data_IF_385635844261
#
_entry.id   IF_385635844261
#
_cell.length_a   1.000
_cell.length_b   1.000
_cell.length_c   1.000
_cell.angle_alpha   90.00
_cell.angle_beta   90.00
_cell.angle_gamma   90.00
#
_symmetry.space_group_name_H-M   'P 1'
#
loop_
_entity.id
_entity.type
_entity.pdbx_description
1 polymer ?
#
# COMPACT_ATOMS: atom_id res chain seq x y z
N UNK A 1 -114.13 -12.83 -59.07
CA UNK A 1 -112.55 -12.03 -58.46
C UNK A 1 -111.71 -12.37 -57.20
N UNK A 2 -111.19 -13.50 -57.43
CA UNK A 2 -109.92 -13.95 -57.69
C UNK A 2 -109.01 -13.11 -57.26
N UNK A 3 -108.14 -13.24 -55.70
CA UNK A 3 -106.92 -12.92 -55.62
C UNK A 3 -106.20 -13.93 -54.70
N UNK A 4 -105.42 -15.01 -55.63
CA UNK A 4 -104.44 -16.12 -54.89
C UNK A 4 -103.37 -14.93 -54.33
N UNK A 5 -102.55 -15.45 -53.37
CA UNK A 5 -101.23 -15.02 -52.85
C UNK A 5 -100.49 -16.16 -52.22
N UNK A 6 -99.88 -17.13 -52.71
CA UNK A 6 -98.70 -18.07 -52.51
C UNK A 6 -98.02 -17.86 -51.27
N UNK A 7 -98.06 -19.27 -50.51
CA UNK A 7 -97.44 -19.44 -49.41
C UNK A 7 -95.50 -19.96 -49.92
N UNK A 8 -94.58 -18.93 -49.09
CA UNK A 8 -93.51 -19.21 -49.71
C UNK A 8 -92.97 -20.08 -48.49
N UNK A 9 -92.58 -21.54 -48.95
CA UNK A 9 -91.63 -22.18 -48.37
C UNK A 9 -90.25 -22.41 -48.15
N UNK A 10 -89.99 -22.01 -46.78
CA UNK A 10 -88.06 -21.53 -46.42
C UNK A 10 -87.53 -23.44 -46.24
N UNK A 11 -86.97 -23.41 -46.70
CA UNK A 11 -86.11 -24.98 -46.53
C UNK A 11 -85.53 -25.17 -44.94
N UNK A 12 -85.19 -25.76 -44.62
CA UNK A 12 -84.88 -26.10 -43.18
C UNK A 12 -83.37 -25.66 -43.28
N UNK A 13 -83.30 -24.69 -42.41
CA UNK A 13 -81.37 -24.18 -41.67
C UNK A 13 -80.79 -25.15 -41.07
N UNK A 14 -79.86 -25.73 -41.75
CA UNK A 14 -78.89 -26.50 -40.92
C UNK A 14 -78.23 -25.99 -39.89
N UNK A 15 -78.59 -26.02 -38.73
CA UNK A 15 -78.01 -25.71 -37.45
C UNK A 15 -76.45 -26.49 -37.28
N UNK A 16 -75.18 -25.08 -37.12
CA UNK A 16 -73.87 -25.90 -37.21
C UNK A 16 -73.86 -26.74 -35.28
N UNK A 17 -73.37 -27.47 -36.18
CA UNK A 17 -72.56 -28.68 -35.44
C UNK A 17 -72.08 -28.21 -33.77
N UNK A 18 -72.44 -28.23 -32.59
CA UNK A 18 -71.85 -27.16 -31.49
C UNK A 18 -70.67 -28.66 -31.45
N UNK A 19 -69.19 -27.94 -31.93
CA UNK A 19 -67.77 -28.80 -31.10
C UNK A 19 -67.73 -27.66 -29.95
N UNK A 20 -68.09 -28.35 -28.64
CA UNK A 20 -68.20 -26.92 -27.46
C UNK A 20 -67.53 -28.14 -26.35
N UNK A 21 -67.10 -29.02 -26.12
CA UNK A 21 -66.99 -30.27 -24.79
C UNK A 21 -65.30 -30.16 -24.27
N UNK A 22 -64.72 -30.61 -25.52
CA UNK A 22 -63.18 -31.36 -25.45
C UNK A 22 -62.11 -30.08 -25.17
N UNK A 23 -62.88 -28.87 -25.30
CA UNK A 23 -61.61 -27.72 -25.20
C UNK A 23 -61.83 -27.06 -24.03
N UNK A 24 -62.59 -27.32 -22.90
CA UNK A 24 -63.23 -26.98 -21.94
C UNK A 24 -62.11 -27.93 -20.56
N UNK A 25 -62.39 -28.80 -21.26
CA UNK A 25 -61.49 -30.33 -20.22
C UNK A 25 -60.02 -29.61 -20.49
N UNK A 26 -59.78 -29.76 -21.57
CA UNK A 26 -58.04 -29.69 -22.11
C UNK A 26 -57.55 -28.60 -20.92
N UNK A 27 -58.74 -27.20 -21.69
CA UNK A 27 -57.41 -25.48 -21.23
C UNK A 27 -57.71 -25.89 -19.19
N UNK A 28 -58.70 -26.46 -18.65
CA UNK A 28 -59.21 -26.64 -17.14
C UNK A 28 -57.93 -27.40 -16.69
N UNK A 29 -57.51 -28.42 -17.60
CA UNK A 29 -55.90 -29.45 -17.44
C UNK A 29 -54.91 -28.54 -17.69
N UNK A 30 -54.74 -27.64 -18.50
CA UNK A 30 -53.51 -27.07 -18.77
C UNK A 30 -53.67 -25.66 -18.04
N UNK A 31 -54.77 -25.24 -17.40
CA UNK A 31 -54.39 -24.37 -16.31
C UNK A 31 -54.20 -24.69 -15.07
N UNK A 32 -54.47 -26.21 -14.69
CA UNK A 32 -53.51 -26.45 -13.62
C UNK A 32 -52.36 -26.87 -13.78
N UNK A 33 -51.25 -27.70 -14.82
CA UNK A 33 -50.24 -27.88 -14.88
C UNK A 33 -49.62 -26.10 -15.37
N UNK A 34 -50.13 -25.59 -15.82
CA UNK A 34 -49.57 -24.04 -15.45
C UNK A 34 -49.37 -23.95 -14.20
N UNK A 35 -50.50 -23.37 -13.38
CA UNK A 35 -50.23 -22.89 -11.70
C UNK A 35 -49.29 -23.86 -11.20
N UNK A 36 -48.99 -25.46 -11.31
CA UNK A 36 -47.94 -26.13 -10.57
C UNK A 36 -46.80 -26.25 -11.35
N UNK A 37 -46.58 -24.96 -12.51
CA UNK A 37 -44.86 -24.56 -12.60
C UNK A 37 -44.45 -23.10 -12.35
N UNK A 38 -45.85 -22.76 -12.15
CA UNK A 38 -45.78 -21.03 -11.52
C UNK A 38 -45.47 -21.46 -10.27
N UNK A 39 -46.33 -22.17 -9.13
CA UNK A 39 -45.81 -22.41 -7.94
C UNK A 39 -44.31 -22.94 -7.56
N UNK A 40 -44.38 -23.60 -8.58
CA UNK A 40 -42.48 -24.19 -8.41
C UNK A 40 -41.60 -23.52 -8.76
N UNK A 41 -41.93 -22.84 -10.13
CA UNK A 41 -40.77 -21.36 -10.01
C UNK A 41 -40.84 -20.48 -8.83
N UNK A 42 -41.94 -20.30 -8.41
CA UNK A 42 -41.82 -19.31 -7.44
C UNK A 42 -40.79 -20.00 -6.01
N UNK A 43 -41.39 -21.15 -5.47
CA UNK A 43 -40.48 -22.35 -4.56
C UNK A 43 -39.21 -22.34 -4.57
N UNK A 44 -38.40 -22.43 -6.18
CA UNK A 44 -37.32 -22.73 -6.44
C UNK A 44 -36.59 -20.99 -6.55
N UNK A 45 -37.29 -20.15 -7.16
CA UNK A 45 -36.95 -18.54 -7.08
C UNK A 45 -36.51 -17.93 -5.74
N UNK A 46 -37.54 -18.23 -4.98
CA UNK A 46 -37.09 -18.04 -3.14
C UNK A 46 -35.95 -18.92 -2.83
N UNK A 47 -35.59 -20.31 -3.11
CA UNK A 47 -34.49 -20.67 -2.80
C UNK A 47 -33.28 -20.13 -3.23
N UNK A 48 -33.07 -20.14 -4.06
CA UNK A 48 -32.12 -19.72 -5.01
C UNK A 48 -31.77 -17.83 -4.58
N UNK A 49 -33.09 -17.29 -4.18
CA UNK A 49 -32.62 -15.95 -3.82
C UNK A 49 -32.63 -15.72 -2.15
N UNK A 50 -32.64 -17.02 -1.30
CA UNK A 50 -32.35 -16.74 0.32
C UNK A 50 -30.76 -17.38 -0.05
N UNK A 51 -30.63 -18.50 -0.42
CA UNK A 51 -29.26 -19.12 -0.54
C UNK A 51 -28.17 -18.14 -1.63
N UNK A 52 -28.67 -16.80 -2.14
CA UNK A 52 -27.49 -15.77 -2.74
C UNK A 52 -27.36 -14.91 -1.31
N UNK A 53 -28.76 -14.27 -0.99
CA UNK A 53 -28.75 -13.54 0.40
C UNK A 53 -27.52 -14.21 1.51
N UNK A 54 -27.76 -15.11 1.83
CA UNK A 54 -26.53 -15.94 3.27
C UNK A 54 -25.35 -15.96 2.67
N UNK A 55 -25.32 -16.22 1.08
CA UNK A 55 -23.76 -16.05 0.84
C UNK A 55 -23.28 -14.59 0.77
N UNK A 56 -24.07 -14.20 0.46
CA UNK A 56 -23.41 -12.30 0.29
C UNK A 56 -23.25 -11.49 1.99
N UNK A 57 -24.11 -12.16 3.18
CA UNK A 57 -24.35 -12.24 4.34
C UNK A 57 -22.62 -12.65 4.82
N UNK A 58 -22.79 -13.66 4.70
CA UNK A 58 -21.58 -14.67 5.10
C UNK A 58 -19.94 -14.40 4.36
N UNK A 59 -19.90 -13.53 3.11
CA UNK A 59 -19.12 -12.99 2.53
C UNK A 59 -18.56 -11.69 3.14
N UNK A 60 -19.70 -10.92 3.47
CA UNK A 60 -19.56 -9.94 4.41
C UNK A 60 -18.89 -9.79 5.00
N UNK A 61 -19.26 -10.80 6.05
CA UNK A 61 -19.27 -11.12 7.73
C UNK A 61 -17.75 -11.45 7.60
N UNK A 62 -17.42 -12.59 6.94
CA UNK A 62 -16.00 -12.95 6.91
C UNK A 62 -15.04 -11.91 6.08
N UNK A 63 -15.21 -10.81 5.43
CA UNK A 63 -14.41 -9.52 4.84
C UNK A 63 -14.31 -9.16 6.18
N UNK A 64 -15.56 -8.81 7.25
CA UNK A 64 -15.17 -7.80 7.80
C UNK A 64 -14.63 -7.96 8.78
N UNK A 65 -14.66 -9.39 9.19
CA UNK A 65 -13.80 -9.95 10.63
C UNK A 65 -12.50 -10.22 10.08
N UNK A 66 -11.90 -10.71 9.13
CA UNK A 66 -10.68 -10.39 8.43
C UNK A 66 -9.92 -9.45 8.46
N UNK A 67 -10.79 -8.10 8.14
CA UNK A 67 -10.27 -6.61 8.30
C UNK A 67 -9.97 -6.48 9.68
N UNK A 68 -10.35 -7.13 10.60
CA UNK A 68 -10.29 -6.58 12.09
C UNK A 68 -9.10 -7.66 13.09
N UNK A 69 -8.98 -8.46 12.38
CA UNK A 69 -8.30 -9.57 12.78
C UNK A 69 -6.71 -8.97 13.22
N UNK A 70 -6.28 -8.34 12.83
CA UNK A 70 -4.90 -7.28 13.41
C UNK A 70 -5.22 -7.32 14.49
N UNK A 71 -6.58 -7.01 14.86
CA UNK A 71 -6.45 -6.47 16.59
C UNK A 71 -7.40 -7.55 17.46
N UNK A 72 -7.03 -8.30 17.05
CA UNK A 72 -7.76 -10.17 17.33
C UNK A 72 -8.82 -11.08 17.20
N UNK A 73 -8.93 -12.20 17.58
CA UNK A 73 -10.08 -12.91 17.17
C UNK A 73 -11.40 -12.41 17.42
N UNK A 74 -11.39 -11.99 18.91
CA UNK A 74 -12.18 -10.54 19.41
C UNK A 74 -12.76 -10.12 18.74
N UNK A 75 -11.96 -9.39 17.93
CA UNK A 75 -12.03 -8.21 17.97
C UNK A 75 -12.95 -8.47 16.05
N UNK A 76 -12.58 -9.59 15.64
CA UNK A 76 -12.67 -9.96 14.30
C UNK A 76 -13.98 -10.69 14.58
N UNK A 77 -14.94 -11.19 15.16
CA UNK A 77 -15.78 -11.91 15.87
C UNK A 77 -17.00 -10.75 15.46
N UNK A 78 -16.47 -9.89 16.79
CA UNK A 78 -17.65 -8.65 16.75
C UNK A 78 -18.07 -7.76 15.51
N UNK A 79 -17.00 -7.76 14.64
CA UNK A 79 -17.19 -6.94 13.48
C UNK A 79 -17.88 -8.04 12.56
N UNK A 80 -17.16 -9.26 12.15
CA UNK A 80 -18.26 -9.90 11.57
C UNK A 80 -19.64 -10.56 12.15
N UNK A 81 -19.70 -10.10 13.11
CA UNK A 81 -21.21 -10.54 13.70
C UNK A 81 -22.31 -9.07 13.05
N UNK A 82 -21.49 -7.94 13.23
CA UNK A 82 -22.34 -6.47 12.98
C UNK A 82 -22.39 -7.01 11.72
N UNK A 83 -21.91 -7.37 10.55
CA UNK A 83 -22.37 -7.53 9.02
C UNK A 83 -23.11 -8.77 8.72
N UNK A 84 -22.64 -9.46 9.70
CA UNK A 84 -23.72 -10.72 9.46
C UNK A 84 -25.35 -10.53 9.79
N UNK A 85 -25.45 -9.65 10.87
CA UNK A 85 -26.91 -9.17 11.33
C UNK A 85 -27.07 -7.64 10.34
N UNK A 86 -26.63 -6.60 9.95
CA UNK A 86 -26.26 -6.09 8.62
C UNK A 86 -27.23 -6.77 7.33
N UNK A 87 -27.02 -8.02 7.20
CA UNK A 87 -27.42 -8.74 6.08
C UNK A 87 -28.51 -9.47 5.94
N UNK A 88 -29.70 -9.53 6.11
CA UNK A 88 -30.84 -10.31 6.01
C UNK A 88 -30.70 -11.00 4.70
N UNK A 89 -31.59 -12.67 5.53
CA UNK A 89 -31.40 -13.64 4.40
C UNK A 89 -32.72 -14.31 4.53
N UNK A 90 -33.52 -14.58 3.56
CA UNK A 90 -34.75 -15.05 3.71
C UNK A 90 -35.84 -14.56 4.34
N UNK A 91 -35.45 -12.92 4.37
CA UNK A 91 -36.22 -11.56 5.10
C UNK A 91 -36.14 -11.64 7.05
N UNK A 92 -35.20 -12.60 6.89
CA UNK A 92 -34.60 -12.82 8.59
C UNK A 92 -32.94 -12.07 9.06
N UNK A 93 -33.35 -11.78 9.75
CA UNK A 93 -31.84 -11.05 10.71
C UNK A 93 -31.35 -12.00 10.84
N UNK A 94 -29.85 -12.58 10.54
CA UNK A 94 -28.91 -13.44 11.28
C UNK A 94 -28.43 -12.98 12.41
N UNK A 95 -27.66 -13.89 13.23
CA UNK A 95 -27.56 -13.58 14.42
C UNK A 95 -26.35 -14.97 14.88
N UNK A 96 -25.95 -15.11 16.02
CA UNK A 96 -24.91 -15.88 16.08
C UNK A 96 -25.11 -17.45 16.49
N UNK A 97 -26.42 -17.47 16.99
CA UNK A 97 -27.12 -18.98 16.48
C UNK A 97 -27.05 -19.47 15.00
N UNK A 98 -26.90 -18.47 14.06
CA UNK A 98 -26.89 -19.04 12.59
C UNK A 98 -25.47 -19.58 11.95
N UNK A 99 -24.46 -18.81 12.94
CA UNK A 99 -23.43 -18.92 12.35
C UNK A 99 -22.11 -19.35 13.45
N UNK A 100 -21.28 -20.02 12.33
CA UNK A 100 -20.02 -20.64 13.42
C UNK A 100 -18.55 -20.05 12.88
N UNK A 101 -17.89 -19.56 13.78
CA UNK A 101 -16.54 -19.09 13.74
C UNK A 101 -15.33 -19.63 13.77
N UNK A 102 -14.34 -19.88 12.77
CA UNK A 102 -13.12 -20.79 13.04
C UNK A 102 -12.02 -20.11 12.65
N UNK A 103 -11.23 -19.44 13.10
CA UNK A 103 -9.86 -18.87 13.21
C UNK A 103 -8.61 -19.84 12.32
N UNK A 104 -7.80 -19.48 12.16
CA UNK A 104 -6.70 -20.22 11.47
C UNK A 104 -5.60 -19.92 10.62
N UNK A 105 -5.00 -20.16 9.60
CA UNK A 105 -4.32 -20.26 8.71
C UNK A 105 -4.46 -20.57 7.35
N UNK A 106 -4.87 -19.73 6.54
CA UNK A 106 -4.71 -20.04 5.16
C UNK A 106 -3.23 -19.87 4.30
N UNK A 107 -3.06 -21.31 3.61
CA UNK A 107 -2.14 -21.55 2.73
C UNK A 107 -2.82 -21.23 1.38
N UNK A 108 -2.06 -19.55 1.05
CA UNK A 108 -2.24 -19.51 -0.48
C UNK A 108 -1.72 -20.31 -1.68
N UNK A 109 -0.58 -21.30 -1.33
CA UNK A 109 -0.28 -22.03 -1.94
C UNK A 109 -0.90 -23.70 -2.48
N UNK A 110 -1.22 -23.77 -1.07
CA UNK A 110 -1.92 -24.96 -1.21
C UNK A 110 -3.65 -24.89 -0.92
N UNK A 111 -4.20 -23.42 -1.10
CA UNK A 111 -5.64 -23.84 -0.64
C UNK A 111 -5.80 -24.29 -0.07
N UNK A 112 -5.69 -24.46 1.30
CA UNK A 112 -6.43 -24.92 2.61
C UNK A 112 -6.17 -24.46 3.76
N UNK A 113 -7.31 -24.04 4.46
CA UNK A 113 -7.83 -23.50 5.88
C UNK A 113 -6.81 -24.60 7.20
N UNK A 114 -6.29 -24.17 7.74
CA UNK A 114 -5.81 -24.93 9.14
C UNK A 114 -6.67 -24.40 10.32
N UNK A 115 -7.44 -24.91 11.07
CA UNK A 115 -7.71 -23.99 12.57
C UNK A 115 -6.39 -24.28 13.09
N UNK A 116 -6.28 -22.55 13.50
CA UNK A 116 -5.06 -22.53 14.91
C UNK A 116 -5.45 -21.02 15.62
N UNK A 117 -5.07 -21.28 16.74
CA UNK A 117 -5.00 -19.72 17.72
C UNK A 117 -3.76 -19.75 17.46
N UNK A 118 -2.97 -19.61 16.75
CA UNK A 118 -1.36 -19.15 17.12
C UNK A 118 -1.39 -18.26 15.25
N UNK A 119 -1.55 -17.22 15.88
CA UNK A 119 -1.52 -16.03 14.92
C UNK A 119 -2.39 -16.02 13.36
N UNK A 120 -3.76 -16.28 13.93
CA UNK A 120 -4.68 -16.58 12.12
C UNK A 120 -4.40 -15.47 11.71
N UNK A 121 -4.10 -15.97 10.28
CA UNK A 121 -4.21 -15.11 9.44
C UNK A 121 -5.61 -14.90 8.15
N UNK A 122 -6.63 -15.86 8.92
CA UNK A 122 -7.85 -15.69 8.38
C UNK A 122 -8.69 -16.32 8.83
N UNK A 123 -10.37 -15.81 8.44
CA UNK A 123 -11.50 -16.40 9.30
C UNK A 123 -12.18 -16.99 8.33
N UNK A 124 -12.98 -18.37 8.62
CA UNK A 124 -13.87 -18.86 7.98
C UNK A 124 -15.13 -18.76 8.93
N UNK A 125 -16.00 -18.93 8.17
CA UNK A 125 -17.65 -18.51 8.50
C UNK A 125 -18.45 -19.56 8.02
N UNK A 126 -19.17 -20.30 8.29
CA UNK A 126 -20.29 -21.21 8.02
C UNK A 126 -21.31 -20.30 8.65
N UNK A 127 -22.52 -20.07 7.73
CA UNK A 127 -23.56 -19.67 8.21
C UNK A 127 -24.87 -20.44 7.46
N UNK A 128 -25.78 -20.93 8.55
CA UNK A 128 -27.19 -21.74 8.10
C UNK A 128 -28.17 -20.78 8.46
N UNK A 129 -29.39 -21.03 7.67
CA UNK A 129 -30.26 -20.89 7.73
C UNK A 129 -31.76 -22.40 7.14
N UNK A 130 -31.91 -22.93 9.12
CA UNK A 130 -32.94 -23.81 8.88
C UNK A 130 -34.35 -23.62 8.60
N UNK A 131 -35.31 -24.45 8.49
CA UNK A 131 -36.74 -24.18 8.12
C UNK A 131 -37.41 -23.59 7.58
N UNK A 132 -36.61 -22.72 6.50
CA UNK A 132 -37.20 -21.66 6.24
C UNK A 132 -38.59 -22.10 5.28
N UNK A 133 -40.09 -21.48 5.17
CA UNK A 133 -40.89 -21.95 4.90
C UNK A 133 -40.61 -21.57 3.30
N UNK A 134 -41.53 -23.18 2.50
CA UNK A 134 -41.93 -22.84 1.59
C UNK A 134 -43.15 -22.09 0.94
N UNK A 135 -43.70 -22.01 -0.17
CA UNK A 135 -44.97 -21.19 -0.42
C UNK A 135 -45.59 -22.66 -1.03
N UNK A 136 -45.58 -23.32 -1.90
CA UNK A 136 -46.21 -24.27 -2.46
C UNK A 136 -45.82 -25.51 -2.29
N UNK A 137 -44.77 -25.58 -1.85
CA UNK A 137 -44.23 -27.25 -1.71
C UNK A 137 -45.20 -28.14 -0.43
N UNK A 138 -45.98 -27.09 0.12
CA UNK A 138 -46.50 -27.36 1.42
C UNK A 138 -47.55 -28.57 0.32
N UNK A 139 -48.14 -28.40 -0.94
CA UNK A 139 -49.13 -29.58 -1.57
C UNK A 139 -47.87 -30.45 -2.03
N UNK A 140 -46.87 -31.16 -2.29
CA UNK A 140 -46.33 -32.07 -2.52
C UNK A 140 -45.22 -32.26 -0.68
N UNK A 141 -46.19 -32.03 -0.17
CA UNK A 141 -45.87 -32.04 1.40
C UNK A 141 -44.21 -32.09 2.23
N UNK A 142 -43.64 -31.09 1.54
CA UNK A 142 -42.30 -30.51 1.59
C UNK A 142 -43.21 -28.77 2.53
N UNK A 143 -43.04 -28.84 3.73
CA UNK A 143 -43.02 -27.85 4.43
C UNK A 143 -41.81 -26.65 4.51
N UNK A 144 -40.80 -27.25 4.48
CA UNK A 144 -39.72 -26.30 4.45
C UNK A 144 -38.30 -26.53 3.51
N UNK A 145 -37.27 -25.91 3.45
CA UNK A 145 -35.69 -26.60 3.17
C UNK A 145 -35.22 -25.49 4.00
N UNK A 146 -33.79 -26.24 4.09
CA UNK A 146 -32.44 -25.69 5.12
C UNK A 146 -31.68 -25.16 3.91
N UNK A 147 -30.82 -24.12 4.01
CA UNK A 147 -29.42 -23.43 3.33
C UNK A 147 -28.87 -23.25 4.35
N UNK A 148 -27.46 -23.13 3.90
CA UNK A 148 -26.02 -22.84 4.49
C UNK A 148 -25.52 -22.02 3.30
N UNK A 149 -24.39 -21.80 3.71
CA UNK A 149 -23.15 -20.88 2.82
C UNK A 149 -21.95 -21.01 3.90
N UNK A 150 -20.64 -20.94 3.04
CA UNK A 150 -19.11 -21.45 4.04
C UNK A 150 -18.64 -20.02 3.10
N UNK A 151 -17.73 -19.48 3.98
CA UNK A 151 -16.38 -18.01 3.73
C UNK A 151 -15.47 -17.99 4.12
N UNK A 152 -14.49 -18.10 3.09
CA UNK A 152 -12.79 -18.05 3.64
C UNK A 152 -12.39 -16.41 3.55
N UNK A 153 -12.19 -15.82 4.65
CA UNK A 153 -11.63 -14.34 4.25
C UNK A 153 -10.15 -14.26 5.32
N UNK A 154 -9.30 -13.76 4.16
CA UNK A 154 -7.86 -13.56 4.79
C UNK A 154 -6.96 -12.41 5.17
N UNK A 155 -6.43 -11.92 5.96
CA UNK A 155 -5.51 -10.88 5.78
C UNK A 155 -4.73 -11.19 5.72
N UNK A 156 -3.96 -10.46 4.39
CA UNK A 156 -2.70 -10.07 3.97
C UNK A 156 -1.71 -9.39 4.14
N UNK A 157 -0.54 -9.39 4.70
CA UNK A 157 0.32 -8.92 4.95
C UNK A 157 0.63 -7.98 3.43
N UNK A 158 1.19 -6.28 3.77
CA UNK A 158 1.50 -5.46 3.22
C UNK A 158 2.97 -6.23 2.25
N UNK A 159 2.80 -5.71 1.11
CA UNK A 159 4.44 -5.73 0.29
C UNK A 159 4.98 -4.28 -0.06
N UNK A 160 5.81 -3.50 0.37
CA UNK A 160 6.35 -2.20 0.57
C UNK A 160 7.54 -2.24 0.14
N UNK A 161 7.65 -1.36 -1.23
CA UNK A 161 8.72 -1.09 -2.11
C UNK A 161 9.70 0.01 -1.67
N UNK A 162 10.89 0.27 -1.11
CA UNK A 162 11.64 1.26 -0.73
C UNK A 162 12.10 1.53 -2.05
N UNK A 163 12.39 2.80 -3.09
CA UNK A 163 13.70 3.25 -3.69
C UNK A 163 13.97 4.81 -3.25
N UNK A 164 15.05 4.32 -3.27
CA UNK A 164 16.20 5.11 -2.97
C UNK A 164 17.17 5.99 -3.77
N UNK A 165 16.84 7.31 -3.98
CA UNK A 165 17.67 8.13 -5.36
C UNK A 165 19.44 8.09 -4.47
N UNK A 166 19.94 7.27 -4.70
CA UNK A 166 21.76 7.46 -4.83
C UNK A 166 22.25 8.44 -5.64
N UNK A 167 21.83 9.32 -6.36
CA UNK A 167 22.16 10.43 -7.12
C UNK A 167 23.31 11.31 -6.27
N UNK A 168 24.61 12.05 -7.14
CA UNK A 168 25.39 12.99 -6.52
C UNK A 168 24.69 14.31 -6.03
N UNK A 169 23.28 14.74 -6.15
CA UNK A 169 22.43 15.55 -5.78
C UNK A 169 22.34 15.47 -4.26
N UNK A 170 22.67 13.94 -3.63
CA UNK A 170 22.14 13.46 -2.23
C UNK A 170 23.28 13.84 -1.25
N UNK A 171 24.20 14.39 -1.99
CA UNK A 171 26.04 15.29 -0.83
C UNK A 171 25.18 16.56 -0.85
N UNK A 172 24.55 17.49 -1.81
CA UNK A 172 24.85 18.94 -1.68
C UNK A 172 24.38 19.62 -0.55
N UNK A 173 23.28 19.05 0.78
CA UNK A 173 22.81 20.00 1.50
C UNK A 173 23.64 20.39 2.83
N UNK A 174 25.24 19.21 2.76
CA UNK A 174 26.47 19.94 3.70
C UNK A 174 27.01 20.71 3.21
N UNK A 175 26.26 22.02 2.35
CA UNK A 175 26.94 22.89 2.27
C UNK A 175 26.59 24.07 2.53
N UNK A 176 27.65 25.32 2.29
CA UNK A 176 27.31 26.48 2.43
C UNK A 176 26.20 26.64 1.62
N UNK A 177 26.24 26.75 0.58
CA UNK A 177 25.09 27.31 -0.57
C UNK A 177 23.46 26.64 0.04
N UNK A 178 23.17 25.51 0.79
CA UNK A 178 22.19 24.99 1.27
C UNK A 178 21.90 25.70 3.33
N UNK A 179 22.89 26.47 3.19
CA UNK A 179 22.20 27.06 4.58
C UNK A 179 20.57 27.90 4.53
N UNK A 180 19.84 28.64 3.82
CA UNK A 180 18.89 28.76 3.55
C UNK A 180 18.19 27.36 3.70
N UNK A 181 18.29 26.16 3.52
CA UNK A 181 17.34 25.50 3.44
C UNK A 181 17.24 24.56 5.05
N UNK A 182 18.25 24.22 5.32
CA UNK A 182 18.60 23.00 6.74
C UNK A 182 19.22 24.42 7.52
N UNK A 183 19.69 25.21 7.48
CA UNK A 183 19.57 26.50 9.11
C UNK A 183 21.52 25.98 8.94
N UNK A 184 22.14 27.41 9.42
CA UNK A 184 23.72 27.46 9.67
C UNK A 184 23.99 26.87 10.32
N UNK A 185 23.21 26.29 11.52
CA UNK A 185 24.35 25.50 12.85
C UNK A 185 23.99 23.92 12.25
N UNK A 186 22.82 23.53 11.35
CA UNK A 186 23.37 21.79 10.64
C UNK A 186 23.95 22.21 10.06
N UNK A 187 24.42 23.05 9.14
CA UNK A 187 25.34 23.18 7.85
C UNK A 187 26.61 22.95 8.59
N UNK A 188 27.04 24.04 9.51
CA UNK A 188 28.33 23.79 10.28
C UNK A 188 28.43 22.66 11.09
N UNK A 189 27.62 21.51 11.36
CA UNK A 189 27.71 20.31 12.50
C UNK A 189 28.17 19.39 11.36
N UNK A 190 26.99 18.89 10.13
CA UNK A 190 27.43 18.11 9.22
C UNK A 190 29.34 18.22 8.28
N UNK A 191 29.15 19.80 8.49
CA UNK A 191 30.96 19.91 8.16
C UNK A 191 31.82 19.23 9.16
N UNK A 192 31.60 19.09 10.44
CA UNK A 192 32.35 18.52 11.17
C UNK A 192 32.49 17.42 11.49
N UNK A 193 31.29 16.61 11.11
CA UNK A 193 31.25 15.38 11.65
C UNK A 193 32.00 15.00 9.77
N UNK A 194 32.34 15.42 8.86
CA UNK A 194 33.17 15.35 7.35
C UNK A 194 34.32 15.33 7.80
N UNK A 195 34.38 16.46 8.55
CA UNK A 195 36.07 17.01 9.13
C UNK A 195 36.63 15.36 10.00
N UNK A 196 35.45 14.85 10.66
CA UNK A 196 35.78 13.94 11.96
C UNK A 196 36.47 12.22 11.22
N UNK A 197 34.90 12.11 10.50
CA UNK A 197 35.17 11.14 9.18
C UNK A 197 36.37 11.06 8.52
N UNK A 198 36.97 12.26 7.62
CA UNK A 198 38.28 12.33 7.25
C UNK A 198 39.32 12.41 8.09
N UNK A 199 39.24 11.78 9.26
CA UNK A 199 40.68 11.82 10.21
C UNK A 199 40.56 12.45 10.71
N UNK A 200 40.22 13.81 11.08
CA UNK A 200 40.76 14.87 11.52
C UNK A 200 42.34 15.54 11.13
N UNK A 201 42.42 15.73 10.28
CA UNK A 201 43.59 15.76 9.30
C UNK A 201 44.46 17.39 9.46
N UNK A 202 45.71 17.52 9.86
CA UNK A 202 46.40 18.71 10.41
C UNK A 202 47.49 19.25 9.37
N UNK A 203 46.95 20.27 8.84
CA UNK A 203 47.69 20.74 7.66
C UNK A 203 48.35 22.38 8.32
N UNK A 204 49.22 22.87 8.63
CA UNK A 204 49.97 23.78 9.18
C UNK A 204 49.70 23.87 10.36
N UNK A 205 49.26 25.13 10.32
CA UNK A 205 48.51 25.93 11.57
C UNK A 205 47.10 26.54 11.16
N UNK A 206 46.53 25.34 10.35
CA UNK A 206 44.99 25.75 10.52
C UNK A 206 44.04 25.28 11.43
N UNK A 207 42.98 25.65 12.18
CA UNK A 207 42.12 25.21 13.29
C UNK A 207 41.11 24.81 12.53
N UNK A 208 39.62 24.21 13.13
CA UNK A 208 38.63 23.66 12.72
C UNK A 208 38.22 24.83 12.90
N UNK A 209 37.76 26.04 13.55
CA UNK A 209 37.13 26.84 13.52
C UNK A 209 37.91 27.89 12.51
N UNK A 210 37.38 29.11 11.64
CA UNK A 210 37.80 29.37 10.80
C UNK A 210 38.65 31.16 11.71
N UNK A 211 39.88 30.99 11.04
CA UNK A 211 40.40 32.47 11.60
C UNK A 211 40.39 33.18 10.53
N UNK A 212 40.05 34.74 10.88
CA UNK A 212 40.33 35.86 9.80
C UNK A 212 41.59 35.96 9.49
N UNK A 213 42.03 36.45 8.12
CA UNK A 213 43.28 36.79 7.90
C UNK A 213 43.10 37.73 6.57
N UNK A 214 43.35 39.36 6.69
CA UNK A 214 43.15 40.02 5.84
C UNK A 214 41.80 41.04 6.01
N UNK A 215 41.45 41.91 5.10
CA UNK A 215 40.26 42.63 5.11
C UNK A 215 39.39 42.69 3.77
N UNK A 216 40.08 41.46 3.18
CA UNK A 216 40.09 41.90 1.80
C UNK A 216 40.94 40.44 0.67
N UNK A 217 40.52 40.49 -0.62
CA UNK A 217 41.62 39.39 -1.14
C UNK A 217 43.12 39.36 -0.80
N UNK A 218 43.82 39.32 -0.60
CA UNK A 218 45.39 38.85 -0.13
C UNK A 218 45.97 38.22 -1.14
N UNK A 219 47.25 38.17 -1.35
CA UNK A 219 48.11 37.10 -2.00
C UNK A 219 47.92 35.46 -1.52
N UNK A 220 48.04 34.82 -2.16
CA UNK A 220 47.90 33.41 -1.91
C UNK A 220 48.98 32.59 -1.34
N UNK A 221 50.18 33.73 -1.37
CA UNK A 221 51.82 33.44 -0.84
C UNK A 221 51.80 33.84 0.66
N UNK A 222 50.81 34.88 1.22
CA UNK A 222 51.01 35.69 2.27
C UNK A 222 50.44 34.33 3.03
N UNK A 223 49.11 34.36 2.55
CA UNK A 223 47.96 32.81 3.35
C UNK A 223 48.70 31.88 3.51
N UNK A 224 49.44 31.02 2.73
CA UNK A 224 50.49 30.01 2.68
C UNK A 224 51.29 30.14 3.67
N UNK A 225 52.41 30.73 3.60
CA UNK A 225 52.85 31.62 4.51
C UNK A 225 51.95 31.97 5.87
N UNK A 226 51.01 32.23 6.35
CA UNK A 226 50.30 32.61 7.62
C UNK A 226 50.22 31.37 7.96
N UNK A 227 49.51 30.31 7.48
CA UNK A 227 48.65 28.97 8.04
C UNK A 227 50.04 28.14 7.67
N UNK A 228 50.86 28.27 7.51
CA UNK A 228 52.52 27.20 7.32
C UNK A 228 51.94 26.27 5.99
N UNK A 229 50.70 26.96 5.39
CA UNK A 229 50.85 25.67 3.78
C UNK A 229 51.81 25.77 3.15
N UNK A 230 53.15 26.33 3.22
CA UNK A 230 54.19 26.48 2.08
C UNK A 230 55.09 25.22 1.92
N UNK A 231 55.10 24.27 2.81
CA UNK A 231 55.71 22.77 2.55
C UNK A 231 55.01 22.27 3.11
N UNK A 232 53.94 22.00 2.77
CA UNK A 232 52.47 21.20 2.97
C UNK A 232 52.28 20.95 1.62
N UNK A 233 52.34 19.76 1.00
CA UNK A 233 51.57 18.59 0.01
C UNK A 233 49.78 18.72 0.36
N UNK A 234 49.06 19.23 -0.86
CA UNK A 234 47.82 19.22 -0.77
C UNK A 234 48.02 17.60 -0.50
N UNK A 235 46.17 17.15 0.58
CA UNK A 235 46.73 15.68 0.40
C UNK A 235 45.48 15.14 -0.76
N UNK A 236 44.87 15.61 -1.54
CA UNK A 236 44.07 14.86 -2.42
C UNK A 236 44.64 15.31 -4.18
N UNK A 237 44.43 13.95 -4.59
CA UNK A 237 44.68 14.07 -6.49
C UNK A 237 43.92 15.69 -7.13
N UNK A 238 42.48 15.85 -6.35
CA UNK A 238 41.99 17.10 -7.17
C UNK A 238 42.11 18.48 -6.15
N UNK A 239 42.77 19.49 -6.82
CA UNK A 239 42.61 20.76 -6.23
C UNK A 239 43.98 21.01 -5.42
N UNK A 240 43.98 22.22 -5.38
CA UNK A 240 45.68 22.95 -4.82
C UNK A 240 45.38 23.55 -3.55
N UNK A 241 46.35 24.32 -2.66
CA UNK A 241 45.54 25.26 -1.53
C UNK A 241 45.97 26.14 -1.95
N UNK A 242 46.17 26.58 -3.41
CA UNK A 242 46.21 27.97 -3.88
C UNK A 242 45.02 28.31 -4.69
N UNK A 243 44.11 26.92 -4.98
CA UNK A 243 42.53 27.01 -5.01
C UNK A 243 41.95 27.04 -3.96
N UNK A 244 41.84 26.30 -3.45
CA UNK A 244 41.41 26.45 -1.47
C UNK A 244 41.22 28.01 -1.42
N UNK A 245 42.22 28.66 -1.17
CA UNK A 245 42.71 30.40 -0.38
C UNK A 245 42.12 31.21 -1.57
N UNK A 246 41.52 30.69 -2.93
CA UNK A 246 40.53 31.73 -3.92
C UNK A 246 39.40 31.25 -3.51
N UNK A 247 39.01 30.47 -3.48
CA UNK A 247 37.30 29.79 -3.16
C UNK A 247 37.01 30.45 -1.65
N UNK A 248 37.69 30.43 -1.00
CA UNK A 248 37.19 31.10 0.30
C UNK A 248 37.38 33.13 0.31
N UNK A 249 38.15 33.82 -0.43
CA UNK A 249 38.40 34.73 -0.76
C UNK A 249 37.42 34.83 -2.25
N UNK A 250 36.52 34.89 -2.97
CA UNK A 250 35.78 35.05 -3.74
C UNK A 250 34.37 34.23 -3.96
N UNK A 251 34.04 33.06 -3.11
CA UNK A 251 32.91 32.25 -3.20
C UNK A 251 31.58 33.51 -2.24
N UNK A 252 30.59 33.49 -2.88
CA UNK A 252 29.42 34.37 -2.71
C UNK A 252 28.94 33.82 -1.31
N UNK A 253 28.81 32.16 -1.16
CA UNK A 253 28.26 31.41 -0.10
C UNK A 253 29.45 31.25 1.32
N UNK A 254 30.13 31.42 1.20
CA UNK A 254 31.59 31.97 1.97
C UNK A 254 30.67 33.33 2.37
N UNK A 255 30.92 34.30 1.94
CA UNK A 255 30.53 35.67 2.15
C UNK A 255 29.11 35.81 3.06
N UNK A 256 27.86 34.85 2.47
CA UNK A 256 26.66 34.71 3.03
C UNK A 256 26.84 34.42 4.17
N UNK A 257 27.44 32.79 4.40
CA UNK A 257 27.92 32.55 6.00
C UNK A 257 29.01 33.26 6.70
N UNK A 258 29.46 34.35 5.95
CA UNK A 258 30.26 35.46 7.42
C UNK A 258 31.73 34.71 7.50
N UNK A 259 32.04 33.61 6.46
CA UNK A 259 33.47 33.12 6.16
C UNK A 259 34.11 33.55 5.26
N UNK A 260 33.99 34.81 4.24
CA UNK A 260 35.24 35.44 3.27
C UNK A 260 36.41 35.85 4.46
N UNK A 261 37.56 35.09 3.86
CA UNK A 261 38.63 35.86 4.38
C UNK A 261 39.01 34.97 5.41
N UNK A 262 38.35 33.92 5.97
CA UNK A 262 38.13 33.07 7.39
C UNK A 262 38.85 31.84 6.77
N UNK A 263 40.00 31.64 6.94
CA UNK A 263 40.53 30.20 6.58
C UNK A 263 40.60 29.16 8.02
N UNK A 264 40.67 27.75 7.42
CA UNK A 264 39.86 26.46 8.67
C UNK A 264 39.47 25.61 8.02
N UNK A 265 39.41 24.51 8.82
CA UNK A 265 38.92 23.25 8.27
C UNK A 265 37.21 23.23 7.72
N UNK A 266 36.38 24.04 8.37
CA UNK A 266 35.22 24.19 8.12
C UNK A 266 35.52 25.13 7.03
N UNK A 267 36.40 25.94 6.51
CA UNK A 267 36.04 26.47 5.01
C UNK A 267 36.66 25.31 4.24
N UNK A 268 37.57 24.22 4.46
CA UNK A 268 38.28 23.53 3.66
C UNK A 268 37.24 22.13 3.50
N UNK A 269 36.76 22.13 4.10
CA UNK A 269 35.89 20.88 4.17
C UNK A 269 34.44 21.58 3.21
N UNK A 270 33.69 22.53 3.48
CA UNK A 270 33.09 22.71 2.32
C UNK A 270 33.51 23.57 1.03
N UNK A 271 34.83 23.35 0.72
CA UNK A 271 35.68 23.95 -0.38
C UNK A 271 35.74 22.22 -1.21
N UNK A 272 36.32 21.30 -0.59
CA UNK A 272 35.97 19.98 -0.85
C UNK A 272 34.68 19.60 -1.39
N UNK A 273 33.85 19.71 -0.67
CA UNK A 273 32.28 19.15 -0.64
C UNK A 273 31.35 19.93 -2.19
N UNK A 274 32.09 21.54 -1.86
CA UNK A 274 31.29 22.50 -2.86
C UNK A 274 32.13 22.12 -4.41
N UNK A 275 33.25 22.01 -4.29
CA UNK A 275 34.26 22.21 -5.52
C UNK A 275 35.17 21.10 -6.15
N UNK A 276 35.19 20.02 -5.26
CA UNK A 276 36.16 18.81 -5.24
C UNK A 276 34.93 17.62 -4.63
N UNK A 277 33.70 17.57 -5.05
CA UNK A 277 32.79 16.46 -4.45
C UNK A 277 33.25 15.45 -5.25
N UNK A 278 33.99 14.98 -6.89
CA UNK A 278 34.08 14.53 -7.59
C UNK A 278 35.03 13.01 -6.83
N UNK A 279 34.48 11.73 -6.82
CA UNK A 279 35.65 10.57 -6.53
C UNK A 279 36.91 10.54 -6.98
N UNK A 280 37.26 11.12 -8.27
CA UNK A 280 38.40 11.58 -8.45
C UNK A 280 39.29 12.43 -8.13
N UNK A 281 38.78 13.29 -8.02
CA UNK A 281 39.29 14.66 -7.46
C UNK A 281 39.74 14.50 -5.45
N UNK A 282 39.03 13.51 -5.03
CA UNK A 282 38.79 13.88 -3.26
C UNK A 282 38.14 12.46 -2.82
N UNK A 283 38.65 11.11 -3.45
CA UNK A 283 38.25 9.91 -3.23
C UNK A 283 38.09 9.38 -1.43
N UNK A 284 38.28 10.38 -0.73
CA UNK A 284 37.71 10.35 0.88
C UNK A 284 36.37 10.96 1.37
N UNK A 285 36.15 11.47 0.50
CA UNK A 285 34.70 11.80 0.63
C UNK A 285 33.20 10.68 0.41
N UNK A 286 33.81 9.69 -0.48
CA UNK A 286 32.75 8.73 -0.61
C UNK A 286 32.06 8.24 1.09
N UNK A 287 33.78 7.66 2.03
CA UNK A 287 33.39 7.37 2.59
C UNK A 287 32.92 8.05 3.98
N UNK A 288 32.14 9.68 3.81
CA UNK A 288 31.92 10.38 4.78
C UNK A 288 30.12 10.72 4.70
N UNK A 289 29.25 10.84 5.88
CA UNK A 289 28.20 11.00 5.69
C UNK A 289 27.98 12.37 5.39
N UNK A 290 27.42 12.80 4.22
CA UNK A 290 27.06 13.93 3.26
C UNK A 290 25.82 13.33 3.48
N UNK A 291 24.73 14.97 3.71
CA UNK A 291 23.47 15.02 3.77
C UNK A 291 22.75 15.30 2.13
N UNK A 292 21.53 14.92 1.88
CA UNK A 292 20.81 14.30 3.19
C UNK A 292 20.50 12.66 3.20
N UNK A 293 21.86 12.03 1.76
CA UNK A 293 21.73 10.51 1.71
C UNK A 293 21.80 9.59 3.44
N UNK A 294 22.87 10.49 4.72
CA UNK A 294 22.45 10.06 5.82
C UNK A 294 21.10 9.97 6.92
N UNK A 295 20.59 11.12 6.56
CA UNK A 295 19.03 11.52 7.43
C UNK A 295 17.95 10.42 6.86
N UNK A 296 18.36 10.08 5.17
CA UNK A 296 17.77 9.07 4.62
C UNK A 296 17.67 7.42 5.26
N UNK A 297 18.79 7.56 5.17
CA UNK A 297 19.66 6.08 5.88
C UNK A 297 18.94 5.90 7.29
N UNK A 298 19.00 6.96 7.97
CA UNK A 298 18.41 6.87 9.48
C UNK A 298 17.20 6.96 9.25
N UNK A 299 16.43 7.55 8.69
CA UNK A 299 14.73 7.15 8.74
C UNK A 299 14.51 6.07 8.24
N UNK A 300 14.92 5.52 7.26
CA UNK A 300 14.90 3.99 6.80
C UNK A 300 15.18 2.99 7.54
N UNK A 301 16.20 2.82 8.73
CA UNK A 301 16.56 1.98 9.60
C UNK A 301 15.88 2.47 10.53
N UNK A 302 14.84 3.31 11.08
CA UNK A 302 13.52 3.54 11.88
C UNK A 302 12.90 2.86 11.43
N UNK A 303 12.57 3.27 9.98
CA UNK A 303 11.28 2.21 9.54
C UNK A 303 11.31 0.72 9.97
N UNK A 304 12.18 0.12 9.19
CA UNK A 304 12.61 -1.22 9.48
C UNK A 304 12.43 -1.58 10.69
N UNK A 305 13.42 -1.16 11.98
CA UNK A 305 12.99 -1.26 13.12
C UNK A 305 12.04 -1.13 13.90
N UNK A 306 11.07 -0.58 13.38
CA UNK A 306 9.45 -0.25 13.43
C UNK A 306 8.86 -1.22 13.54
N UNK A 307 8.94 -1.85 12.06
CA UNK A 307 8.30 -2.88 11.24
C UNK A 307 9.01 -4.25 12.01
N UNK A 308 10.15 -4.44 12.58
CA UNK A 308 10.49 -5.40 13.27
C UNK A 308 9.95 -5.83 14.53
N UNK A 309 9.64 -4.63 15.42
CA UNK A 309 9.77 -4.45 16.83
C UNK A 309 8.32 -4.94 16.70
N UNK A 310 7.46 -4.58 15.98
CA UNK A 310 5.65 -4.93 15.79
C UNK A 310 5.42 -6.05 15.15
N UNK A 311 6.40 -6.74 15.00
CA UNK A 311 6.03 -8.40 14.25
C UNK A 311 5.51 -8.44 12.87
N UNK A 312 5.24 -7.04 12.33
CA UNK A 312 4.29 -7.29 10.94
C UNK A 312 5.11 -8.43 10.12
N UNK A 313 3.92 -9.33 9.62
CA UNK A 313 3.76 -10.30 8.68
C UNK A 313 4.36 -9.16 7.27
N UNK A 314 4.44 -8.22 7.36
CA UNK A 314 4.80 -7.41 5.72
C UNK A 314 5.90 -7.71 5.09
N UNK A 315 6.32 -7.70 3.78
CA UNK A 315 7.48 -7.61 2.82
C UNK A 315 7.80 -6.35 2.79
N UNK A 316 9.44 -6.27 3.00
CA UNK A 316 9.92 -5.19 2.29
C UNK A 316 11.21 -5.60 0.89
N UNK A 317 11.36 -4.70 -0.15
CA UNK A 317 12.31 -4.66 -1.18
C UNK A 317 12.49 -3.69 -1.07
N UNK A 318 14.25 -3.53 -1.16
CA UNK A 318 15.12 -2.49 -1.23
C UNK A 318 15.82 -2.39 -3.05
N UNK A 319 15.06 -1.20 -3.16
CA UNK A 319 15.88 -0.30 -5.03
C UNK A 319 16.45 0.72 -4.43
N UNK A 320 17.74 0.76 -5.39
CA UNK A 320 18.67 1.80 -5.08
C UNK A 320 18.48 2.34 -6.65
N UNK A 321 19.11 3.43 -6.74
CA UNK A 321 18.37 4.21 -8.18
C UNK A 321 20.47 5.01 -8.43
N UNK A 322 21.17 4.65 -9.09
CA UNK A 322 22.01 5.29 -9.29
C UNK A 322 22.19 6.40 -10.40
N UNK A 323 23.10 7.12 -10.73
CA UNK A 323 22.90 8.30 -12.16
C UNK A 323 23.73 7.59 -13.18
N UNK A 324 24.84 6.51 -13.36
CA UNK A 324 26.25 6.33 -13.55
C UNK A 324 25.43 5.53 -14.52
N UNK A 325 24.03 4.87 -14.83
CA UNK A 325 24.08 3.98 -16.08
C UNK A 325 22.57 4.56 -16.15
N UNK A 326 21.76 5.38 -15.05
CA UNK A 326 20.25 5.13 -15.17
C UNK A 326 19.52 4.53 -14.81
N UNK A 327 19.95 2.89 -14.12
CA UNK A 327 19.40 1.81 -13.99
C UNK A 327 18.82 1.71 -12.22
N UNK A 328 18.01 1.23 -12.19
CA UNK A 328 17.59 0.74 -10.84
C UNK A 328 18.50 -0.38 -10.22
N UNK A 329 19.21 -0.80 -9.10
CA UNK A 329 19.21 -1.72 -8.99
C UNK A 329 18.54 -2.55 -7.81
N UNK A 330 18.23 -3.69 -7.72
CA UNK A 330 17.39 -4.49 -6.62
C UNK A 330 18.80 -5.27 -5.86
N UNK A 331 18.11 -4.14 -4.77
CA UNK A 331 19.58 -4.56 -3.91
C UNK A 331 18.96 -5.83 -2.98
N UNK A 332 17.73 -5.75 -2.75
CA UNK A 332 16.71 -7.15 -1.56
C UNK A 332 15.70 -7.10 -2.47
N UNK A 333 15.36 -7.96 -2.12
CA UNK A 333 14.16 -8.50 -2.97
C UNK A 333 13.08 -8.40 -2.02
N UNK A 334 11.51 -8.72 -2.57
CA UNK A 334 10.61 -8.51 -0.85
C UNK A 334 11.01 -9.88 0.48
N UNK A 335 11.60 -9.04 1.10
CA UNK A 335 11.65 -10.18 2.23
C UNK A 335 10.74 -9.51 3.82
N UNK A 336 10.92 -11.01 4.58
CA UNK A 336 10.47 -10.64 6.23
C UNK A 336 12.04 -10.21 6.68
N UNK A 337 12.95 -10.68 6.44
CA UNK A 337 14.30 -10.10 7.38
C UNK A 337 14.14 -8.50 7.06
N UNK A 338 14.59 -7.93 8.51
CA UNK A 338 14.60 -6.77 8.41
C UNK A 338 15.89 -6.31 9.12
N UNK A 339 16.45 -7.43 9.31
CA UNK A 339 18.10 -7.15 10.24
C UNK A 339 19.00 -6.48 9.34
#
# INVERSE_FOLDING_TARGET
>A
MHREQAVVSRGPRHSPRSRRGNILVLSAFLMIMMMAMVAFSVDVGYMALTKTEIQTATDAAALAGAGELVNGTAAAETAAMTFLAANKAGGHTLSETNATFEFGNWNNSTHVFTVSNDTPNAIHLTTSLMQQPLFFGKVLGRNTFNTGADSIATYQPREIGLVLDYSGSMAYDSTFRNISLIGQPAVETNLQQIYTQLGSPTFGTLTYTPVAYGNGSTSNSSIKTRFGLTSVAYPYPGGSWDEYIDFVQTDSYNQAAGYRYRYGYRTWVNYLTSVRYGNSNTPALANCSEQPVTALKDAVDVFLEFLNYNSTDDRVSLSIYSFTDGTAILEEALTHDYS
#
